data_IF_966192869906
#
_entry.id   IF_966192869906
#
_cell.length_a   1.000
_cell.length_b   1.000
_cell.length_c   1.000
_cell.angle_alpha   90.00
_cell.angle_beta   90.00
_cell.angle_gamma   90.00
#
_symmetry.space_group_name_H-M   'P 1'
#
loop_
_entity.id
_entity.type
_entity.pdbx_description
1 polymer ?
#
# COMPACT_ATOMS: atom_id res chain seq x y z
N UNK A 1 -7.82 -14.41 13.60
CA UNK A 1 -6.35 -14.92 13.47
C UNK A 1 -6.27 -14.69 12.01
N UNK A 2 -7.10 -15.29 11.23
CA UNK A 2 -6.92 -15.37 9.92
C UNK A 2 -6.65 -13.87 8.91
N UNK A 3 -7.75 -12.61 9.43
CA UNK A 3 -7.26 -11.62 8.78
C UNK A 3 -5.85 -10.75 9.61
N UNK A 4 -5.40 -11.28 10.99
CA UNK A 4 -4.74 -10.78 11.59
C UNK A 4 -3.35 -11.16 10.58
N UNK A 5 -3.68 -12.89 10.26
CA UNK A 5 -2.59 -13.08 9.62
C UNK A 5 -1.89 -12.60 8.37
N UNK A 6 -3.11 -12.50 7.75
CA UNK A 6 -3.44 -11.47 6.08
C UNK A 6 -2.68 -10.28 6.54
N UNK A 7 -3.39 -9.43 7.54
CA UNK A 7 -2.87 -8.23 7.55
C UNK A 7 -0.99 -8.19 8.10
N UNK A 8 -0.37 -9.29 8.64
CA UNK A 8 0.74 -9.27 8.99
C UNK A 8 1.88 -9.54 7.32
N UNK A 9 1.11 -10.18 6.38
CA UNK A 9 1.54 -10.10 5.27
C UNK A 9 1.40 -8.93 4.54
N UNK A 10 0.37 -8.74 4.36
CA UNK A 10 0.05 -7.41 3.12
C UNK A 10 0.24 -5.80 3.64
N UNK A 11 0.93 -5.31 5.18
CA UNK A 11 1.26 -4.59 5.81
C UNK A 11 2.74 -4.21 5.53
N UNK A 12 3.83 -5.08 5.43
CA UNK A 12 5.02 -5.34 4.68
C UNK A 12 5.25 -5.31 2.99
N UNK A 13 4.32 -5.86 2.69
CA UNK A 13 4.15 -5.59 1.13
C UNK A 13 3.92 -4.29 0.80
N UNK A 14 3.02 -3.71 1.56
CA UNK A 14 2.70 -2.18 1.10
C UNK A 14 3.70 -1.35 1.19
N UNK A 15 4.22 -1.78 2.55
CA UNK A 15 5.50 -1.11 2.83
C UNK A 15 6.48 -0.96 2.00
N UNK A 16 6.72 -2.08 1.47
CA UNK A 16 7.62 -2.55 0.37
C UNK A 16 6.66 -1.71 -1.01
N UNK A 17 5.67 -1.85 -1.17
CA UNK A 17 5.96 -0.90 -2.41
C UNK A 17 5.55 0.12 -2.67
N UNK A 18 5.46 1.25 -1.02
CA UNK A 18 5.97 2.56 -0.78
C UNK A 18 7.28 2.85 -1.35
N UNK A 19 8.39 2.43 -0.44
CA UNK A 19 9.40 2.60 -1.02
C UNK A 19 10.30 2.11 -2.12
N UNK A 20 9.73 1.35 -3.01
CA UNK A 20 9.56 1.24 -4.73
C UNK A 20 9.62 2.35 -5.34
N UNK A 21 8.27 3.34 -5.35
CA UNK A 21 7.25 4.08 -5.79
C UNK A 21 8.36 4.96 -5.30
N UNK A 22 9.27 5.32 -3.94
CA UNK A 22 9.71 6.79 -3.55
C UNK A 22 10.96 6.26 -4.68
N UNK A 23 11.91 5.32 -4.26
CA UNK A 23 13.05 5.33 -5.03
C UNK A 23 12.68 5.33 -6.77
N UNK A 24 12.15 4.82 -7.97
CA UNK A 24 12.04 4.55 -8.44
C UNK A 24 11.21 5.74 -9.19
N UNK A 25 10.37 6.67 -8.71
CA UNK A 25 10.32 8.31 -9.18
C UNK A 25 11.44 9.26 -8.53
N UNK A 26 12.30 9.04 -7.28
CA UNK A 26 13.50 9.69 -7.44
C UNK A 26 14.74 9.31 -8.35
N UNK A 27 14.56 8.11 -8.76
CA UNK A 27 15.62 7.96 -9.82
C UNK A 27 15.14 7.70 -11.27
N UNK A 28 13.69 8.66 -11.63
CA UNK A 28 13.25 8.38 -12.86
C UNK A 28 13.99 8.63 -14.33
N UNK A 29 14.49 9.82 -13.87
CA UNK A 29 16.14 10.39 -15.28
C UNK A 29 16.95 9.11 -15.47
N UNK A 30 17.31 8.24 -14.25
CA UNK A 30 18.22 7.34 -14.88
C UNK A 30 17.88 6.11 -14.93
N UNK A 31 16.59 5.71 -14.99
CA UNK A 31 16.00 4.47 -15.30
C UNK A 31 15.41 4.69 -16.90
N UNK A 32 15.49 3.06 -17.47
CA UNK A 32 14.78 2.72 -18.61
C UNK A 32 13.55 3.22 -18.98
N UNK A 33 12.86 3.87 -19.58
CA UNK A 33 11.53 4.09 -19.89
C UNK A 33 10.01 2.96 -19.08
N UNK A 34 10.69 1.55 -20.11
CA UNK A 34 9.99 0.48 -19.71
C UNK A 34 9.89 0.20 -18.56
N UNK A 35 11.67 0.41 -17.64
CA UNK A 35 11.50 -0.50 -16.53
C UNK A 35 10.57 0.78 -15.53
N UNK A 36 10.78 1.93 -15.49
CA UNK A 36 10.30 2.98 -14.66
C UNK A 36 8.70 2.71 -14.87
N UNK A 37 8.09 2.24 -16.02
CA UNK A 37 6.54 1.97 -16.42
C UNK A 37 6.29 0.39 -15.78
N UNK A 38 6.93 -0.19 -16.25
CA UNK A 38 6.34 -1.34 -15.29
C UNK A 38 6.61 -1.19 -13.77
N UNK A 39 7.47 -0.96 -13.45
CA UNK A 39 7.87 -0.93 -11.97
C UNK A 39 7.04 0.29 -11.05
N UNK A 40 6.99 1.54 -11.24
CA UNK A 40 6.46 2.58 -10.88
C UNK A 40 4.87 2.83 -11.19
N UNK A 41 4.24 2.90 -12.70
CA UNK A 41 3.10 2.69 -12.77
C UNK A 41 2.58 1.15 -12.16
N UNK A 42 2.92 0.36 -13.09
CA UNK A 42 2.03 -1.25 -12.19
C UNK A 42 2.28 -1.13 -10.89
N UNK A 43 3.52 -0.86 -10.19
CA UNK A 43 3.63 -0.93 -8.68
C UNK A 43 3.03 -0.39 -7.57
N UNK A 44 2.15 1.06 -8.82
CA UNK A 44 1.51 1.86 -8.60
C UNK A 44 -0.50 1.43 -8.12
N UNK A 45 -0.19 0.69 -8.76
CA UNK A 45 -1.52 -0.16 -9.46
C UNK A 45 -1.75 -1.21 -8.31
N UNK A 46 -0.63 -1.45 -8.10
CA UNK A 46 -0.47 -2.85 -6.54
C UNK A 46 -0.87 -1.83 -5.63
N UNK A 47 0.12 -0.67 -5.10
CA UNK A 47 -0.25 -0.44 -4.24
C UNK A 47 -1.46 0.43 -3.52
N UNK A 48 -2.34 1.08 -4.78
CA UNK A 48 -3.72 1.21 -4.33
C UNK A 48 -4.57 -0.29 -3.87
N UNK A 49 -3.99 -1.35 -4.65
CA UNK A 49 -5.14 -2.21 -4.63
C UNK A 49 -5.06 -2.88 -3.00
N UNK A 50 -3.52 -2.66 -2.72
CA UNK A 50 -3.10 -3.50 -1.52
C UNK A 50 -3.55 -2.39 -0.19
N UNK A 51 -3.37 -1.04 -0.30
CA UNK A 51 -4.05 -0.02 0.69
C UNK A 51 -5.36 0.04 0.67
N UNK A 52 -6.51 -0.25 -0.56
CA UNK A 52 -7.61 -0.80 -0.21
C UNK A 52 -8.06 -1.90 0.50
N UNK A 53 -7.30 -3.26 -0.15
CA UNK A 53 -7.58 -4.10 0.95
C UNK A 53 -7.17 -4.19 2.75
N UNK A 54 -6.01 -3.22 2.39
CA UNK A 54 -5.62 -2.66 3.79
C UNK A 54 -6.42 -2.39 4.82
N UNK A 55 -7.53 -1.08 3.97
CA UNK A 55 -8.55 -0.15 5.00
C UNK A 55 -9.85 -1.04 5.15
N UNK A 56 -10.14 -2.04 3.75
CA UNK A 56 -11.33 -2.69 4.02
C UNK A 56 -10.96 -4.21 4.72
N UNK A 57 -9.92 -4.71 5.36
CA UNK A 57 -9.36 -5.32 6.26
C UNK A 57 -9.65 -4.73 7.80
N UNK A 58 -8.97 -3.52 7.82
CA UNK A 58 -9.12 -2.36 9.06
C UNK A 58 -10.38 -2.16 9.37
N UNK A 59 -10.99 -1.87 8.96
CA UNK A 59 -12.46 -1.02 8.61
C UNK A 59 -13.24 -1.00 10.20
N UNK A 60 -13.40 -2.24 10.54
CA UNK A 60 -13.62 -2.07 12.38
C UNK A 60 -12.79 -0.88 12.92
N UNK A 61 -11.95 -1.49 12.78
CA UNK A 61 -10.97 -0.30 13.88
C UNK A 61 -10.64 1.11 13.64
N UNK A 62 -10.78 1.31 11.64
CA UNK A 62 -10.80 2.47 11.69
C UNK A 62 -11.97 3.14 12.01
N UNK A 63 -13.76 2.57 12.04
CA UNK A 63 -14.40 2.92 12.55
C UNK A 63 -14.27 3.57 14.07
N UNK A 64 -13.93 2.56 14.87
CA UNK A 64 -13.93 2.18 16.37
C UNK A 64 -13.11 3.33 16.74
N UNK A 65 -11.96 4.35 15.82
CA UNK A 65 -10.77 5.42 16.41
C UNK A 65 -11.07 6.23 15.45
N UNK A 66 -12.17 6.53 14.78
CA UNK A 66 -11.64 7.82 14.01
C UNK A 66 -13.63 8.56 14.05
N UNK A 67 -14.80 6.96 13.89
CA UNK A 67 -15.95 7.77 13.71
C UNK A 67 -16.99 6.94 14.96
N UNK A 68 -16.30 7.13 15.87
CA UNK A 68 -17.12 6.54 16.72
C UNK A 68 -17.42 8.15 17.63
N UNK A 69 -18.47 7.68 18.13
CA UNK A 69 -19.13 9.24 18.76
C UNK A 69 -18.15 9.38 20.15
N UNK A 70 -17.77 10.96 20.20
CA UNK A 70 -17.32 11.03 21.97
C UNK A 70 -18.55 11.13 22.77
N UNK A 71 -18.75 10.61 23.63
CA UNK A 71 -19.21 10.17 25.03
C UNK A 71 -19.70 11.87 25.66
#
# INVERSE_FOLDING_TARGET
>A
MKKNQALKILNPVIGTLVLSQAITSSLHEFLPKELFEAVHAGGGVLLVCGVALHLYLNWSWVQATYLAKPL
#
